data_IF_604428177714
#
_entry.id   IF_604428177714
#
_cell.length_a   1.000
_cell.length_b   1.000
_cell.length_c   1.000
_cell.angle_alpha   90.00
_cell.angle_beta   90.00
_cell.angle_gamma   90.00
#
_symmetry.space_group_name_H-M   'P 1'
#
loop_
_entity.id
_entity.type
_entity.pdbx_description
1 polymer ?
#
# COMPACT_ATOMS: atom_id res chain seq x y z
N UNK A 1 41.49 62.87 65.29
CA UNK A 1 42.41 62.71 64.08
C UNK A 1 42.46 61.26 64.32
N UNK A 2 41.51 60.17 62.92
CA UNK A 2 41.30 59.09 62.60
C UNK A 2 42.23 58.59 62.18
N UNK A 3 43.06 57.38 62.30
CA UNK A 3 44.40 57.08 61.24
C UNK A 3 43.69 56.33 60.26
N UNK A 4 44.11 56.46 59.32
CA UNK A 4 43.81 55.72 58.07
C UNK A 4 45.39 54.32 58.25
N UNK A 5 44.57 53.19 58.43
CA UNK A 5 45.28 52.10 57.83
C UNK A 5 44.92 52.11 56.60
N UNK A 6 46.78 51.64 55.70
CA UNK A 6 46.78 51.52 54.43
C UNK A 6 46.58 50.11 54.42
N UNK A 7 46.27 49.54 52.75
CA UNK A 7 45.98 48.44 52.58
C UNK A 7 47.48 47.61 52.48
N UNK A 8 47.44 46.46 52.78
CA UNK A 8 48.72 45.44 53.17
C UNK A 8 48.88 45.32 51.51
N UNK A 9 50.31 44.57 51.28
CA UNK A 9 50.35 43.75 49.78
C UNK A 9 49.98 42.34 49.87
N UNK A 10 49.77 41.87 51.16
CA UNK A 10 49.58 40.42 51.08
C UNK A 10 47.87 40.31 51.15
N UNK A 11 47.30 41.11 51.53
CA UNK A 11 45.67 41.24 51.38
C UNK A 11 45.18 41.63 50.11
N UNK A 12 45.76 41.99 49.37
CA UNK A 12 45.55 42.04 48.02
C UNK A 12 45.91 40.86 47.20
N UNK A 13 47.18 40.35 47.20
CA UNK A 13 47.88 38.82 46.74
C UNK A 13 46.21 37.43 47.24
N UNK A 14 45.99 37.92 48.47
CA UNK A 14 45.04 36.76 48.23
C UNK A 14 43.89 37.17 48.43
N UNK A 15 43.05 38.39 47.89
CA UNK A 15 42.11 39.12 47.31
C UNK A 15 42.02 38.05 45.97
N UNK A 16 42.97 38.51 45.45
CA UNK A 16 43.42 38.20 44.01
C UNK A 16 43.92 36.51 43.84
N UNK A 17 44.04 35.63 44.71
CA UNK A 17 44.30 34.32 44.71
C UNK A 17 43.18 33.55 44.74
N UNK A 18 41.82 34.19 45.36
CA UNK A 18 40.49 33.46 45.85
C UNK A 18 39.83 33.91 44.45
N UNK A 19 39.58 35.27 44.03
CA UNK A 19 39.07 35.67 43.01
C UNK A 19 39.35 34.87 41.63
N UNK A 20 40.67 34.64 41.54
CA UNK A 20 41.24 33.88 40.50
C UNK A 20 40.53 32.43 40.39
N UNK A 21 40.52 32.10 41.65
CA UNK A 21 40.06 30.59 42.32
C UNK A 21 38.86 30.48 42.04
N UNK A 22 37.80 31.58 42.12
CA UNK A 22 36.40 31.89 41.98
C UNK A 22 35.84 31.80 40.91
N UNK A 23 36.64 32.41 39.93
CA UNK A 23 36.18 32.40 38.43
C UNK A 23 36.84 31.54 37.63
N UNK A 24 37.96 30.53 38.01
CA UNK A 24 37.43 29.46 37.23
C UNK A 24 36.94 28.39 38.03
N UNK A 25 36.44 28.47 38.93
CA UNK A 25 35.61 27.54 39.51
C UNK A 25 34.03 27.89 38.61
N UNK A 26 33.63 29.25 38.82
CA UNK A 26 32.99 29.45 37.46
C UNK A 26 32.92 29.26 36.42
N UNK A 27 33.59 28.92 35.05
CA UNK A 27 34.32 28.67 34.37
C UNK A 27 34.17 27.48 33.72
N UNK A 28 34.48 26.59 35.15
CA UNK A 28 34.14 24.94 34.85
C UNK A 28 32.94 24.65 34.76
N UNK A 29 31.96 25.62 36.06
CA UNK A 29 30.40 24.61 36.02
C UNK A 29 29.68 25.37 34.69
N UNK A 30 29.78 26.54 34.19
CA UNK A 30 29.44 26.87 32.96
C UNK A 30 29.91 26.12 31.67
N UNK A 31 31.13 25.62 31.46
CA UNK A 31 31.31 24.67 30.48
C UNK A 31 30.88 23.16 30.62
N UNK A 32 30.79 22.61 31.67
CA UNK A 32 29.94 21.42 32.12
C UNK A 32 28.60 22.18 31.82
N UNK A 33 27.77 22.77 32.34
CA UNK A 33 26.39 22.93 31.31
C UNK A 33 26.37 23.08 29.99
N UNK A 34 27.56 23.90 29.48
CA UNK A 34 27.39 23.84 27.76
C UNK A 34 27.44 22.59 27.50
N UNK A 35 28.40 22.28 27.72
CA UNK A 35 28.51 20.53 27.70
C UNK A 35 27.66 19.42 27.39
N UNK A 36 26.75 19.48 28.44
CA UNK A 36 25.54 19.28 28.88
C UNK A 36 24.54 19.20 27.54
N UNK A 37 24.05 20.48 27.72
CA UNK A 37 23.36 20.86 26.74
C UNK A 37 23.54 20.93 25.31
N UNK A 38 24.76 20.69 25.04
CA UNK A 38 24.88 20.10 23.46
C UNK A 38 25.29 19.02 23.30
N UNK A 39 25.39 17.79 23.99
CA UNK A 39 24.79 16.51 24.15
C UNK A 39 23.30 16.32 24.16
N UNK A 40 22.85 16.91 25.16
CA UNK A 40 20.71 17.21 25.29
C UNK A 40 20.59 17.29 24.09
N UNK A 41 20.79 18.55 23.18
CA UNK A 41 20.62 19.05 21.89
C UNK A 41 20.81 17.78 21.02
N UNK A 42 21.80 17.60 20.75
CA UNK A 42 22.75 15.74 19.53
C UNK A 42 21.77 14.87 19.64
N UNK A 43 20.90 14.43 21.08
CA UNK A 43 20.45 13.50 21.69
C UNK A 43 18.82 13.82 20.74
N UNK A 44 18.66 15.17 21.26
CA UNK A 44 16.60 15.53 21.01
C UNK A 44 16.82 15.57 19.38
N UNK A 45 17.51 16.45 18.45
CA UNK A 45 18.11 16.28 17.16
C UNK A 45 17.84 14.59 16.52
N UNK A 46 18.43 13.48 17.05
CA UNK A 46 18.64 12.33 16.66
C UNK A 46 17.03 12.22 16.92
N UNK A 47 16.61 11.97 18.04
CA UNK A 47 15.48 11.34 18.18
C UNK A 47 14.14 11.84 17.06
N UNK A 48 14.19 13.28 16.93
CA UNK A 48 13.62 13.90 16.11
C UNK A 48 13.37 13.45 14.77
N UNK A 49 14.77 13.06 13.91
CA UNK A 49 14.92 12.19 12.68
C UNK A 49 14.07 11.03 12.91
N UNK A 50 14.21 10.22 14.16
CA UNK A 50 13.79 8.50 13.98
C UNK A 50 11.75 8.72 14.15
N UNK A 51 11.65 9.95 14.96
CA UNK A 51 10.48 10.26 14.87
C UNK A 51 9.61 10.71 13.32
N UNK A 52 10.13 11.62 12.83
CA UNK A 52 10.03 11.81 11.58
C UNK A 52 9.66 10.24 10.74
N UNK A 53 10.82 9.52 10.36
CA UNK A 53 10.79 9.00 9.55
C UNK A 53 9.71 7.61 9.69
N UNK A 54 9.53 7.54 11.55
CA UNK A 54 8.12 6.94 12.01
C UNK A 54 7.01 7.19 11.52
N UNK A 55 6.59 8.38 11.99
CA UNK A 55 5.12 9.29 11.56
C UNK A 55 5.35 9.32 9.46
N UNK A 56 6.30 9.52 9.48
CA UNK A 56 6.13 9.00 7.84
C UNK A 56 5.61 7.91 7.13
N UNK A 57 6.45 6.56 7.66
CA UNK A 57 5.69 5.45 7.60
C UNK A 57 4.31 5.07 8.08
N UNK A 58 4.53 5.92 9.30
CA UNK A 58 2.78 5.25 9.89
C UNK A 58 1.66 6.05 9.10
N UNK A 59 2.25 7.15 8.44
CA UNK A 59 0.96 7.84 7.35
C UNK A 59 0.80 6.74 5.98
N UNK A 60 1.91 6.57 5.35
CA UNK A 60 1.62 5.92 4.00
C UNK A 60 1.32 4.21 4.16
N UNK A 61 2.07 3.71 5.19
CA UNK A 61 0.98 2.53 5.94
C UNK A 61 -0.08 2.64 6.10
N UNK A 62 -0.88 3.85 6.68
CA UNK A 62 -2.30 3.96 7.02
C UNK A 62 -3.08 4.54 5.68
N UNK A 63 -2.21 4.58 4.73
CA UNK A 63 -3.04 4.99 3.34
C UNK A 63 -3.27 3.87 2.23
N UNK A 64 -2.57 2.67 3.00
CA UNK A 64 -2.25 2.00 1.52
C UNK A 64 -3.95 1.40 0.91
N UNK A 65 -3.42 0.81 -0.40
CA UNK A 65 -5.04 0.58 -0.71
C UNK A 65 -4.54 -1.00 -1.33
N UNK A 66 -5.44 -1.59 -1.17
CA UNK A 66 -5.17 -3.35 -1.92
C UNK A 66 -5.82 -2.38 -3.66
N UNK A 67 -4.72 -2.17 -4.06
CA UNK A 67 -4.53 -2.47 -5.86
C UNK A 67 -3.93 -3.68 -5.95
N UNK A 68 -4.76 -3.81 -7.78
CA UNK A 68 -4.31 -5.49 -8.36
C UNK A 68 -3.71 -5.26 -9.64
N UNK A 69 -2.94 -5.38 -10.08
CA UNK A 69 -2.42 -5.20 -11.48
C UNK A 69 -3.61 -5.74 -12.44
N UNK A 70 -3.59 -4.65 -13.50
CA UNK A 70 -4.59 -5.69 -14.67
C UNK A 70 -3.45 -6.51 -15.35
N UNK A 71 -3.81 -7.53 -15.06
CA UNK A 71 -3.04 -8.62 -15.97
C UNK A 71 -3.05 -8.77 -17.45
N UNK A 72 -1.91 -8.07 -17.92
CA UNK A 72 -1.63 -7.88 -19.75
C UNK A 72 -1.85 -9.25 -20.40
N UNK A 73 -2.75 -9.08 -20.44
CA UNK A 73 -3.56 -10.57 -21.36
C UNK A 73 -2.57 -10.92 -22.85
N UNK A 74 -1.15 -11.18 -22.47
CA UNK A 74 0.20 -11.54 -23.67
C UNK A 74 -0.92 -12.64 -24.34
N UNK A 75 -1.51 -12.81 -25.45
CA UNK A 75 -1.74 -14.12 -26.40
C UNK A 75 -0.06 -14.14 -27.19
N UNK A 76 1.15 -14.07 -26.82
CA UNK A 76 1.82 -14.95 -26.97
C UNK A 76 1.46 -16.51 -27.96
N UNK A 77 0.09 -16.09 -28.65
CA UNK A 77 0.52 -17.41 -29.79
C UNK A 77 1.75 -17.21 -30.65
N UNK A 78 2.40 -17.73 -29.96
CA UNK A 78 3.96 -18.62 -30.79
C UNK A 78 3.23 -19.84 -31.54
N UNK A 79 2.75 -19.77 -32.59
CA UNK A 79 2.23 -20.47 -33.94
C UNK A 79 3.46 -21.35 -34.15
N UNK A 80 4.25 -22.02 -33.36
CA UNK A 80 5.37 -23.43 -33.98
C UNK A 80 4.40 -24.75 -33.58
N UNK A 81 3.68 -24.87 -34.59
CA UNK A 81 3.51 -26.06 -34.67
C UNK A 81 3.21 -26.83 -36.31
N UNK A 82 3.85 -27.20 -36.78
CA UNK A 82 3.73 -27.76 -38.07
C UNK A 82 3.37 -29.49 -37.52
N UNK A 83 2.37 -29.74 -37.58
CA UNK A 83 2.17 -31.03 -37.77
C UNK A 83 0.22 -30.62 -37.67
N UNK A 84 -0.32 -31.76 -38.66
CA UNK A 84 -1.64 -31.97 -38.92
C UNK A 84 -2.82 -32.89 -38.21
N UNK A 85 -4.14 -32.71 -38.34
CA UNK A 85 -5.01 -33.23 -38.16
C UNK A 85 -5.25 -33.41 -36.30
N UNK A 86 -6.13 -32.82 -35.76
CA UNK A 86 -7.13 -33.13 -35.24
C UNK A 86 -8.06 -32.07 -34.79
N UNK A 87 -9.40 -31.65 -35.18
CA UNK A 87 -10.02 -30.41 -35.01
C UNK A 87 -11.61 -30.72 -34.51
N UNK A 88 -11.62 -31.34 -33.43
CA UNK A 88 -12.52 -30.95 -32.33
C UNK A 88 -12.28 -30.29 -31.10
N UNK A 89 -12.73 -29.90 -30.80
CA UNK A 89 -12.89 -29.88 -28.75
C UNK A 89 -11.65 -28.91 -28.28
N UNK A 90 -11.50 -27.43 -28.96
CA UNK A 90 -11.73 -26.08 -28.41
C UNK A 90 -12.18 -25.91 -27.56
N UNK A 91 -12.40 -26.72 -26.45
CA UNK A 91 -13.21 -25.75 -25.06
C UNK A 91 -12.16 -24.71 -24.84
N UNK A 92 -12.31 -23.33 -25.27
CA UNK A 92 -11.95 -21.98 -25.06
C UNK A 92 -12.08 -22.26 -23.25
N UNK A 93 -10.50 -22.80 -22.88
CA UNK A 93 -10.13 -22.90 -21.34
C UNK A 93 -9.78 -21.10 -21.54
N UNK A 94 -10.69 -20.62 -20.88
CA UNK A 94 -10.96 -19.00 -20.23
C UNK A 94 -9.40 -19.03 -19.57
N UNK A 95 -8.38 -18.57 -19.75
CA UNK A 95 -7.95 -18.04 -18.44
C UNK A 95 -8.08 -17.44 -18.01
N UNK A 96 -8.31 -18.38 -17.02
CA UNK A 96 -8.66 -17.01 -15.61
C UNK A 96 -7.94 -16.22 -14.99
N UNK A 97 -7.35 -15.41 -15.20
CA UNK A 97 -6.82 -14.37 -15.10
C UNK A 97 -6.91 -14.00 -13.22
N UNK A 98 -6.06 -14.51 -13.04
CA UNK A 98 -6.52 -14.16 -11.50
C UNK A 98 -5.61 -12.51 -10.81
N UNK A 99 -6.29 -12.27 -10.39
CA UNK A 99 -5.72 -10.52 -10.26
C UNK A 99 -4.33 -11.09 -9.24
N UNK A 100 -3.37 -10.31 -9.47
CA UNK A 100 -2.04 -10.36 -8.97
C UNK A 100 -1.93 -9.28 -7.97
N UNK A 101 -1.54 -9.29 -6.43
CA UNK A 101 -1.14 -7.79 -5.83
C UNK A 101 -0.55 -7.16 -6.37
N UNK A 102 -0.36 -5.15 -6.30
CA UNK A 102 0.21 -4.97 -6.68
C UNK A 102 1.43 -4.56 -5.53
N UNK A 103 1.41 -5.14 -4.34
CA UNK A 103 2.02 -4.90 -2.90
C UNK A 103 3.20 -5.92 -3.30
N UNK A 104 4.11 -5.23 -2.90
CA UNK A 104 5.31 -6.97 -3.35
C UNK A 104 6.20 -6.20 -2.05
N UNK A 105 6.76 -7.40 -1.39
CA UNK A 105 7.54 -7.30 0.18
C UNK A 105 8.50 -8.68 -0.61
N UNK A 106 9.92 -7.83 -0.16
CA UNK A 106 10.48 -9.11 0.05
C UNK A 106 11.65 -8.42 0.98
N UNK A 107 12.54 -9.24 1.95
CA UNK A 107 12.94 -8.83 2.67
C UNK A 107 13.77 -6.97 3.12
N UNK A 108 14.12 -7.22 1.84
CA UNK A 108 15.06 -5.82 1.21
C UNK A 108 14.29 -4.39 1.38
N UNK A 109 13.02 -4.81 0.35
CA UNK A 109 12.30 -3.59 0.24
C UNK A 109 10.54 -3.49 0.17
N UNK A 110 9.75 -2.90 0.59
CA UNK A 110 8.01 -3.01 0.41
C UNK A 110 7.84 -1.95 -0.41
N UNK A 111 6.97 -2.45 -1.29
CA UNK A 111 6.54 -1.49 -2.41
C UNK A 111 5.03 -1.76 -2.24
N UNK A 112 4.24 -0.71 -2.38
CA UNK A 112 2.67 -0.42 -2.48
C UNK A 112 2.36 0.61 -3.43
N UNK A 113 1.04 0.73 -3.69
CA UNK A 113 0.19 1.68 -3.54
C UNK A 113 -0.74 2.69 -2.54
N UNK A 114 -0.61 3.47 -2.13
CA UNK A 114 -1.21 4.03 -1.58
C UNK A 114 -2.05 5.64 -2.08
N UNK A 115 -3.54 5.95 -1.07
CA UNK A 115 -3.80 7.40 -1.51
C UNK A 115 -2.66 8.34 -1.28
N UNK A 116 -2.51 9.43 -2.35
CA UNK A 116 -2.08 10.74 -1.99
C UNK A 116 -2.65 11.13 -0.63
N UNK A 117 -1.56 12.39 -0.13
CA UNK A 117 -2.53 13.26 0.99
C UNK A 117 -3.40 13.89 -0.14
N UNK A 118 -4.49 14.24 0.64
CA UNK A 118 -5.43 15.42 -0.15
C UNK A 118 -4.88 17.10 -0.31
N UNK A 119 -4.83 17.26 -1.16
CA UNK A 119 -4.84 18.58 -1.14
C UNK A 119 -5.99 19.34 -1.20
N UNK A 120 -5.91 20.25 -0.52
CA UNK A 120 -6.39 21.24 0.31
C UNK A 120 -7.47 22.18 -0.66
N UNK A 121 -6.45 22.61 -1.91
CA UNK A 121 -6.89 23.06 -2.53
C UNK A 121 -8.28 22.79 -3.60
N UNK A 122 -7.76 21.14 -4.29
CA UNK A 122 -8.64 20.59 -4.78
C UNK A 122 -9.46 19.82 -4.30
N UNK A 123 -10.79 20.10 -4.68
CA UNK A 123 -12.25 18.98 -3.90
C UNK A 123 -12.05 17.26 -3.86
N UNK A 124 -11.49 16.89 -5.13
CA UNK A 124 -11.22 15.99 -5.48
C UNK A 124 -10.31 15.32 -5.81
N UNK A 125 -8.79 15.44 -5.20
CA UNK A 125 -7.72 15.53 -5.08
C UNK A 125 -7.54 12.98 -4.71
N UNK A 126 -8.40 12.49 -5.42
CA UNK A 126 -8.28 10.99 -5.27
C UNK A 126 -7.08 10.68 -5.92
N UNK A 127 -5.76 11.05 -5.91
CA UNK A 127 -4.50 10.22 -6.57
C UNK A 127 -3.52 9.61 -5.94
N UNK A 128 -3.04 8.51 -6.48
CA UNK A 128 -2.93 7.41 -5.97
C UNK A 128 -1.47 7.44 -6.21
N UNK A 129 -0.54 7.02 -5.50
CA UNK A 129 0.95 7.16 -5.15
C UNK A 129 1.56 5.75 -5.17
N UNK A 130 2.69 5.52 -6.05
CA UNK A 130 3.37 4.22 -6.07
C UNK A 130 4.52 4.76 -4.88
N UNK A 131 4.36 3.95 -3.63
CA UNK A 131 5.95 4.27 -2.89
C UNK A 131 6.39 2.60 -2.75
N UNK A 132 7.94 3.16 -2.40
CA UNK A 132 8.48 2.17 -2.29
C UNK A 132 9.53 2.09 -1.11
N UNK A 133 10.07 1.45 0.17
CA UNK A 133 11.27 1.98 0.95
C UNK A 133 12.47 0.28 0.44
N UNK A 134 13.16 1.13 0.85
CA UNK A 134 14.37 0.39 0.28
C UNK A 134 15.58 0.63 1.33
N UNK A 135 16.07 -0.45 2.04
CA UNK A 135 17.79 -0.50 2.62
C UNK A 135 18.14 -0.40 1.39
N UNK A 136 19.53 0.88 1.43
CA UNK A 136 20.66 0.90 0.67
C UNK A 136 21.64 1.84 1.38
N UNK A 137 22.80 1.58 1.44
CA UNK A 137 23.90 2.57 1.80
C UNK A 137 24.02 2.83 2.47
N UNK A 138 24.00 1.69 3.81
CA UNK A 138 23.29 1.88 4.87
C UNK A 138 22.29 3.35 5.87
N UNK A 139 20.62 3.05 4.85
CA UNK A 139 20.15 4.46 4.72
C UNK A 139 18.97 3.36 4.51
N UNK A 140 17.58 3.89 5.45
CA UNK A 140 16.13 3.87 4.92
C UNK A 140 15.85 5.11 3.72
N UNK A 141 15.64 4.62 2.64
CA UNK A 141 15.12 5.47 1.97
C UNK A 141 13.62 5.39 1.49
N UNK A 142 12.98 6.18 1.27
CA UNK A 142 11.50 6.22 0.68
C UNK A 142 11.28 7.20 -0.54
N UNK A 143 11.40 6.26 -1.75
CA UNK A 143 10.89 6.18 -2.82
C UNK A 143 9.62 6.30 -3.55
N UNK A 144 9.39 7.58 -4.01
CA UNK A 144 7.83 7.77 -4.59
C UNK A 144 8.01 7.92 -6.24
N UNK A 145 7.08 7.54 -7.21
CA UNK A 145 7.07 7.39 -8.25
C UNK A 145 5.85 8.21 -9.10
N UNK A 146 5.74 8.23 -10.05
CA UNK A 146 5.12 9.03 -10.66
C UNK A 146 3.61 8.75 -11.25
N UNK A 147 4.10 7.57 -11.49
CA UNK A 147 2.95 6.43 -12.38
C UNK A 147 3.03 4.95 -11.24
N UNK A 148 1.91 4.68 -11.56
CA UNK A 148 1.65 2.91 -10.63
C UNK A 148 2.43 2.02 -11.09
N UNK A 149 3.12 1.87 -12.79
CA UNK A 149 3.58 1.04 -12.90
C UNK A 149 4.93 0.70 -12.93
N UNK A 150 5.74 1.88 -12.10
CA UNK A 150 7.20 1.46 -11.60
C UNK A 150 8.19 1.38 -12.45
N UNK A 151 8.07 2.07 -13.91
CA UNK A 151 9.12 2.20 -14.55
C UNK A 151 10.05 2.54 -14.18
N UNK A 152 11.99 2.52 -14.41
CA UNK A 152 12.91 3.52 -14.21
C UNK A 152 12.99 4.45 -14.35
N UNK A 153 11.91 5.18 -15.23
CA UNK A 153 11.64 6.85 -15.77
C UNK A 153 10.25 7.15 -15.07
N UNK A 154 9.92 6.30 -14.11
CA UNK A 154 8.55 7.35 -13.42
C UNK A 154 9.04 7.92 -11.83
N UNK A 155 10.36 7.36 -11.31
CA UNK A 155 10.56 8.04 -10.29
C UNK A 155 10.89 9.60 -10.23
N UNK A 156 10.03 9.67 -9.17
CA UNK A 156 9.45 11.32 -9.16
C UNK A 156 10.40 11.78 -7.73
N UNK A 157 10.65 11.10 -6.74
CA UNK A 157 11.54 11.57 -5.71
C UNK A 157 11.98 10.49 -4.46
N UNK A 158 13.15 10.85 -4.28
CA UNK A 158 13.96 9.82 -3.13
C UNK A 158 14.25 10.99 -2.04
N UNK A 159 13.49 10.68 -1.03
CA UNK A 159 13.88 11.08 0.50
C UNK A 159 14.36 9.55 1.37
N UNK A 160 15.95 10.22 2.06
CA UNK A 160 16.27 9.64 3.20
C UNK A 160 15.92 9.94 4.25
N UNK A 161 15.61 8.70 4.83
CA UNK A 161 14.43 9.06 5.78
C UNK A 161 15.58 8.67 7.13
N UNK A 162 16.39 8.12 7.46
CA UNK A 162 17.18 7.53 8.22
C UNK A 162 18.77 7.13 7.69
N UNK A 163 19.41 7.75 8.39
CA UNK A 163 20.95 7.70 7.95
C UNK A 163 21.99 6.54 9.17
N UNK A 164 22.79 5.40 8.91
CA UNK A 164 23.76 4.67 10.09
C UNK A 164 22.16 3.71 10.22
N UNK A 165 21.53 3.15 9.21
CA UNK A 165 20.50 2.23 9.56
C UNK A 165 20.91 0.45 8.98
N UNK A 166 21.19 -0.25 10.03
CA UNK A 166 21.82 -1.61 9.40
C UNK A 166 20.40 -2.98 9.59
N UNK A 167 21.57 -3.91 9.47
CA UNK A 167 20.18 -5.23 9.47
C UNK A 167 18.61 -4.75 8.70
N UNK A 168 18.74 -4.13 8.12
CA UNK A 168 16.91 -4.23 8.06
C UNK A 168 16.45 -4.95 7.14
N UNK A 169 15.50 -5.22 7.66
CA UNK A 169 14.15 -6.42 7.03
C UNK A 169 12.94 -5.63 7.32
N UNK A 170 12.01 -6.30 6.42
CA UNK A 170 10.55 -6.28 5.93
C UNK A 170 10.13 -7.72 6.29
N UNK A 171 9.23 -7.84 7.10
CA UNK A 171 8.30 -8.73 7.13
C UNK A 171 6.57 -8.43 6.96
N UNK A 172 6.12 -9.39 6.17
CA UNK A 172 4.54 -9.64 5.68
C UNK A 172 4.11 -10.63 7.09
N UNK A 173 2.45 -9.67 7.88
CA UNK A 173 2.21 -10.96 8.50
C UNK A 173 0.73 -11.80 7.95
N UNK A 174 1.07 -12.77 7.82
CA UNK A 174 0.02 -13.53 6.61
C UNK A 174 -0.44 -15.17 7.47
N UNK A 175 -1.08 -14.51 8.55
CA UNK A 175 -1.08 -15.35 10.19
C UNK A 175 0.37 -16.01 10.76
N UNK A 176 1.28 -16.42 9.77
CA UNK A 176 2.75 -16.31 9.97
C UNK A 176 3.36 -15.24 9.63
N UNK A 177 4.86 -15.06 10.35
CA UNK A 177 5.40 -13.74 9.69
C UNK A 177 6.48 -14.64 8.39
N UNK A 178 6.21 -13.81 7.21
CA UNK A 178 6.60 -14.02 5.92
C UNK A 178 7.88 -12.62 5.76
N UNK A 179 9.15 -13.55 5.26
CA UNK A 179 9.81 -12.59 4.32
C UNK A 179 9.53 -12.01 2.70
N UNK A 180 8.56 -12.62 2.21
CA UNK A 180 8.18 -12.66 1.36
C UNK A 180 6.50 -12.49 0.81
N UNK A 181 6.11 -11.22 0.34
CA UNK A 181 4.78 -10.96 -0.04
C UNK A 181 4.55 -10.88 -1.88
N UNK A 182 3.23 -11.23 -2.23
CA UNK A 182 2.79 -12.24 -1.89
C UNK A 182 3.35 -13.63 -1.93
N UNK A 183 2.66 -14.28 -1.18
CA UNK A 183 2.90 -15.76 -0.97
C UNK A 183 2.36 -16.43 -1.99
N UNK A 184 2.99 -17.08 -2.94
CA UNK A 184 2.48 -17.93 -3.89
C UNK A 184 1.89 -19.40 -3.70
N UNK A 185 2.31 -19.79 -2.67
CA UNK A 185 1.77 -21.23 -1.85
C UNK A 185 0.58 -20.85 -1.22
N UNK A 186 -0.48 -19.76 -1.31
CA UNK A 186 -1.97 -19.27 -0.76
C UNK A 186 -2.76 -19.69 -1.54
N UNK A 187 -2.52 -20.01 -3.04
CA UNK A 187 -3.22 -20.05 -3.86
C UNK A 187 -3.78 -21.48 -3.95
N UNK A 188 -3.31 -22.22 -3.35
CA UNK A 188 -3.40 -23.81 -3.40
C UNK A 188 -4.25 -24.78 -2.86
N UNK A 189 -4.50 -23.61 -1.54
CA UNK A 189 -5.06 -24.59 -0.36
C UNK A 189 -6.89 -24.61 -0.22
N UNK A 190 -7.33 -25.29 -1.62
CA UNK A 190 -8.78 -25.54 -1.80
C UNK A 190 -9.05 -26.74 -1.14
N UNK A 191 -8.97 -26.87 0.38
CA UNK A 191 -9.45 -28.21 1.33
C UNK A 191 -9.50 -27.57 2.42
N UNK A 192 -10.21 -26.90 3.15
CA UNK A 192 -11.19 -26.93 4.49
C UNK A 192 -12.27 -27.85 4.64
N UNK A 193 -12.30 -29.07 4.60
CA UNK A 193 -13.01 -29.89 5.33
C UNK A 193 -13.70 -29.33 6.17
N UNK A 194 -15.03 -28.52 5.83
CA UNK A 194 -16.05 -28.79 7.54
C UNK A 194 -17.17 -30.16 6.92
N UNK A 195 -16.99 -30.47 7.94
CA UNK A 195 -18.15 -31.86 8.21
C UNK A 195 -19.37 -31.12 7.83
N UNK A 196 -20.14 -31.00 6.88
CA UNK A 196 -21.43 -30.77 7.02
C UNK A 196 -22.53 -31.77 7.22
N UNK A 197 -23.15 -32.43 8.06
CA UNK A 197 -23.92 -33.38 8.49
C UNK A 197 -24.68 -33.55 7.48
N UNK A 198 -24.93 -34.51 6.79
CA UNK A 198 -25.75 -35.09 5.79
C UNK A 198 -27.17 -34.55 5.32
N UNK A 199 -27.13 -33.92 4.08
CA UNK A 199 -28.79 -32.97 3.91
C UNK A 199 -28.80 -32.57 2.49
N UNK A 200 -29.46 -33.40 1.56
CA UNK A 200 -29.42 -32.96 0.50
C UNK A 200 -28.34 -32.46 -0.81
N UNK A 201 -27.98 -32.87 -1.68
CA UNK A 201 -27.92 -32.27 -3.22
C UNK A 201 -28.67 -31.51 -3.88
N UNK A 202 -27.69 -30.43 -4.03
CA UNK A 202 -27.71 -28.90 -5.86
C UNK A 202 -26.27 -28.21 -5.51
N UNK A 203 -25.56 -28.34 -6.59
CA UNK A 203 -24.65 -27.26 -7.18
C UNK A 203 -23.82 -26.49 -5.91
N UNK A 204 -23.26 -27.57 -6.29
CA UNK A 204 -21.45 -27.11 -5.47
C UNK A 204 -21.17 -26.08 -6.74
N UNK A 205 -21.04 -24.91 -6.42
CA UNK A 205 -20.46 -23.43 -7.21
C UNK A 205 -18.88 -23.42 -6.60
N UNK A 206 -18.07 -23.88 -6.92
CA UNK A 206 -16.12 -24.08 -6.98
C UNK A 206 -15.87 -22.37 -6.42
N UNK A 207 -16.33 -22.12 -5.38
CA UNK A 207 -16.18 -20.78 -4.85
C UNK A 207 -14.36 -20.80 -5.25
N UNK A 208 -13.98 -20.03 -6.01
CA UNK A 208 -12.80 -19.60 -6.76
C UNK A 208 -12.28 -18.72 -5.23
N UNK A 209 -10.93 -18.91 -5.17
CA UNK A 209 -10.30 -18.48 -4.07
C UNK A 209 -10.09 -16.72 -3.89
N UNK A 210 -10.38 -16.25 -2.45
CA UNK A 210 -10.10 -15.01 -2.69
C UNK A 210 -8.94 -14.60 -2.51
N UNK A 211 -8.32 -13.96 -3.82
CA UNK A 211 -6.88 -13.18 -3.66
C UNK A 211 -6.58 -11.88 -2.36
N UNK A 212 -5.89 -12.71 -1.51
CA UNK A 212 -5.29 -11.45 -0.78
C UNK A 212 -4.21 -10.48 -0.85
N UNK A 213 -5.45 -9.15 -1.22
CA UNK A 213 -4.30 -8.42 -1.90
C UNK A 213 -3.12 -7.18 -1.23
N UNK A 214 -3.24 -7.61 0.45
CA UNK A 214 -2.97 -7.04 1.29
C UNK A 214 -2.51 -7.74 2.24
N UNK A 215 -1.11 -8.06 3.21
CA UNK A 215 -1.26 -8.99 4.20
C UNK A 215 -2.05 -7.94 5.76
N UNK A 216 -1.97 -8.92 6.49
CA UNK A 216 -2.85 -9.12 7.93
C UNK A 216 -1.88 -7.53 8.49
N UNK A 217 -1.02 -7.45 8.49
CA UNK A 217 0.24 -6.77 9.14
C UNK A 217 1.51 -6.40 8.58
N UNK A 218 2.39 -5.61 8.77
CA UNK A 218 3.68 -5.01 7.86
C UNK A 218 4.72 -4.94 9.39
N UNK A 219 6.03 -5.61 9.55
CA UNK A 219 7.07 -4.97 10.60
C UNK A 219 7.78 -4.68 9.62
N UNK A 220 8.80 -3.81 9.93
CA UNK A 220 9.90 -3.50 9.91
C UNK A 220 10.72 -3.64 11.34
N UNK A 221 12.18 -4.61 11.00
CA UNK A 221 13.04 -4.59 11.89
C UNK A 221 14.62 -3.83 11.36
N UNK A 222 15.02 -2.96 11.65
CA UNK A 222 16.43 -2.66 11.53
C UNK A 222 17.23 -2.44 12.83
N UNK A 223 18.52 -2.12 12.77
CA UNK A 223 19.35 -1.49 13.82
C UNK A 223 19.82 -0.18 13.73
N UNK A 224 19.64 0.58 14.45
CA UNK A 224 19.99 2.25 14.38
C UNK A 224 20.68 2.53 15.55
N UNK A 225 22.03 3.17 15.34
CA UNK A 225 22.78 3.14 16.76
C UNK A 225 23.05 2.52 17.44
N UNK A 226 23.37 1.12 17.26
CA UNK A 226 23.56 0.01 18.19
C UNK A 226 22.41 -0.59 18.96
N UNK A 227 21.24 0.23 18.43
CA UNK A 227 19.94 -0.48 18.81
C UNK A 227 18.98 -0.47 17.71
N UNK A 228 18.32 -2.53 18.34
CA UNK A 228 17.40 -2.95 17.42
C UNK A 228 16.07 -2.30 17.58
N UNK A 229 15.69 -1.97 16.67
CA UNK A 229 14.29 -1.15 16.37
C UNK A 229 13.06 -1.96 15.72
N UNK A 230 12.12 -2.45 15.84
CA UNK A 230 11.01 -2.90 15.22
C UNK A 230 10.02 -2.01 15.34
N UNK A 231 9.02 -1.81 13.92
CA UNK A 231 7.74 -1.32 13.82
C UNK A 231 6.99 -1.79 13.09
N UNK A 232 5.85 -1.87 13.23
CA UNK A 232 4.34 -3.05 13.36
C UNK A 232 3.37 -2.01 12.77
N UNK A 233 2.62 -2.25 11.87
CA UNK A 233 1.29 -1.39 11.49
C UNK A 233 0.44 -2.41 11.04
N UNK A 234 -0.91 -2.19 11.16
CA UNK A 234 -1.83 -3.12 10.57
C UNK A 234 -2.41 -2.34 9.39
N UNK A 235 -2.17 -2.39 8.07
CA UNK A 235 -2.75 -1.64 6.74
C UNK A 235 -4.24 -1.77 7.24
N UNK A 236 -5.02 -0.79 5.99
CA UNK A 236 -6.49 -0.22 6.32
C UNK A 236 -7.45 -1.59 6.18
N UNK A 237 -8.27 -1.72 6.49
CA UNK A 237 -9.01 -2.97 6.79
C UNK A 237 -9.03 -3.00 5.08
N UNK A 238 -9.49 -4.20 4.57
CA UNK A 238 -9.14 -5.06 2.81
C UNK A 238 -11.10 -4.43 3.16
N UNK A 239 -11.58 -4.13 1.75
CA UNK A 239 -13.12 -4.49 1.81
C UNK A 239 -13.37 -5.96 1.14
N UNK A 240 -14.15 -6.07 1.83
CA UNK A 240 -15.10 -8.13 1.49
C UNK A 240 -15.09 -7.94 0.14
N UNK A 241 -14.16 -8.53 -1.14
CA UNK A 241 -14.65 -8.46 -2.67
C UNK A 241 -16.21 -8.80 -2.27
N UNK A 242 -17.31 -7.70 -2.60
CA UNK A 242 -18.83 -8.10 -3.47
C UNK A 242 -18.77 -8.73 -4.57
N UNK A 243 -18.62 -9.84 -4.38
CA UNK A 243 -18.75 -11.15 -5.72
C UNK A 243 -20.08 -10.14 -6.93
N UNK A 244 -19.95 -9.47 -7.29
CA UNK A 244 -21.19 -9.03 -8.13
C UNK A 244 -21.96 -10.40 -9.00
N UNK A 245 -22.33 -10.94 -8.98
CA UNK A 245 -23.13 -12.14 -9.75
C UNK A 245 -24.36 -11.49 -10.11
N UNK A 246 -23.32 -10.41 -11.56
CA UNK A 246 -24.74 -10.38 -12.09
C UNK A 246 -25.18 -11.19 -13.26
N UNK A 247 -26.47 -12.07 -12.46
CA UNK A 247 -26.90 -13.17 -13.27
C UNK A 247 -28.28 -11.96 -14.22
N UNK A 248 -27.10 -11.72 -15.63
CA UNK A 248 -28.47 -11.55 -16.36
C UNK A 248 -29.36 -12.70 -16.70
N UNK A 249 -30.45 -12.98 -16.09
CA UNK A 249 -31.28 -13.62 -16.53
C UNK A 249 -32.38 -13.25 -17.72
N UNK A 250 -31.53 -14.39 -18.89
CA UNK A 250 -31.96 -14.16 -20.36
C UNK A 250 -32.91 -15.25 -19.76
N UNK A 251 -34.01 -14.51 -19.69
CA UNK A 251 -35.29 -15.79 -19.47
C UNK A 251 -35.81 -15.42 -21.19
N UNK A 252 -35.23 -16.41 -21.56
CA UNK A 252 -35.61 -17.22 -22.91
C UNK A 252 -37.12 -17.97 -22.94
N UNK A 253 -38.27 -17.10 -23.40
CA UNK A 253 -39.24 -17.94 -23.21
C UNK A 253 -39.42 -19.33 -24.48
N UNK A 254 -39.69 -20.29 -23.34
CA UNK A 254 -39.71 -21.70 -23.94
C UNK A 254 -41.14 -22.08 -23.76
N UNK A 255 -42.16 -21.62 -24.78
CA UNK A 255 -42.98 -22.87 -25.58
C UNK A 255 -43.62 -23.60 -24.63
N UNK A 256 -45.05 -23.07 -23.99
CA UNK A 256 -45.88 -24.80 -23.56
C UNK A 256 -47.46 -24.35 -24.49
N UNK A 257 -47.14 -25.37 -25.18
CA UNK A 257 -48.72 -26.01 -26.31
C UNK A 257 -49.91 -25.98 -25.57
N UNK A 258 -50.66 -26.09 -25.98
CA UNK A 258 -52.33 -25.81 -25.75
C UNK A 258 -53.15 -25.36 -26.99
N UNK A 259 -53.77 -26.47 -27.64
CA UNK A 259 -54.72 -26.28 -28.39
C UNK A 259 -55.90 -26.62 -27.77
N UNK A 260 -57.12 -25.09 -28.50
CA UNK A 260 -58.57 -25.72 -29.13
C UNK A 260 -58.99 -24.35 -29.61
N UNK A 261 -60.00 -24.83 -31.03
CA UNK A 261 -60.56 -23.99 -31.46
C UNK A 261 -61.70 -23.11 -30.80
N UNK A 262 -62.04 -21.84 -31.34
CA UNK A 262 -63.20 -21.73 -32.02
C UNK A 262 -63.32 -20.27 -32.72
N UNK A 263 -63.70 -20.66 -33.46
CA UNK A 263 -64.76 -20.31 -34.52
C UNK A 263 -64.78 -19.01 -35.01
N UNK A 264 -64.59 -18.13 -36.01
CA UNK A 264 -65.58 -17.47 -36.85
C UNK A 264 -65.46 -15.93 -37.64
N UNK A 265 -65.58 -15.82 -39.35
CA UNK A 265 -65.57 -14.43 -40.04
C UNK A 265 -65.07 -13.76 -40.03
N UNK A 266 -64.24 -13.19 -41.41
CA UNK A 266 -64.73 -13.60 -42.61
C UNK A 266 -64.02 -12.11 -43.40
N UNK A 267 -63.63 -12.70 -44.61
CA UNK A 267 -63.83 -11.55 -45.51
C UNK A 267 -62.63 -9.97 -45.42
N UNK A 268 -61.52 -10.32 -46.66
CA UNK A 268 -61.21 -9.04 -47.36
C UNK A 268 -60.68 -8.03 -47.71
N UNK A 269 -59.56 -7.90 -48.13
CA UNK A 269 -59.27 -6.78 -49.28
C UNK A 269 -58.50 -6.11 -48.78
N UNK A 270 -56.99 -5.79 -49.62
CA UNK A 270 -56.44 -4.21 -50.34
C UNK A 270 -55.66 -3.54 -49.69
N UNK A 271 -54.29 -3.65 -49.76
CA UNK A 271 -53.17 -2.38 -50.18
C UNK A 271 -53.77 -1.48 -50.75
N UNK A 272 -52.59 -0.45 -50.72
CA UNK A 272 -51.89 0.07 -50.31
C UNK A 272 -51.71 1.86 -49.74
N UNK A 273 -50.84 2.09 -49.11
CA UNK A 273 -50.18 3.41 -49.99
C UNK A 273 -50.19 4.52 -48.66
N UNK A 274 -48.52 5.32 -48.64
CA UNK A 274 -48.29 6.40 -48.54
C UNK A 274 -48.41 7.65 -47.42
N UNK A 275 -47.32 7.82 -47.26
CA UNK A 275 -46.90 9.31 -46.85
C UNK A 275 -46.16 10.19 -45.86
N UNK A 276 -44.83 10.10 -45.82
CA UNK A 276 -44.48 11.53 -45.29
C UNK A 276 -44.90 12.02 -44.23
N UNK A 277 -43.45 12.15 -43.03
CA UNK A 277 -42.60 13.05 -43.25
C UNK A 277 -42.03 13.36 -41.54
N UNK A 278 -40.83 13.64 -41.44
CA UNK A 278 -39.99 14.84 -41.24
C UNK A 278 -40.17 14.42 -39.34
N UNK A 279 -39.20 14.50 -38.43
CA UNK A 279 -38.70 15.35 -37.76
C UNK A 279 -37.34 15.33 -36.99
N UNK A 280 -36.48 16.28 -37.48
CA UNK A 280 -35.56 16.86 -36.25
C UNK A 280 -35.70 17.68 -35.28
N UNK A 281 -34.40 17.19 -34.78
CA UNK A 281 -34.68 17.98 -33.35
C UNK A 281 -33.30 16.86 -32.22
N UNK A 282 -32.12 17.61 -32.15
CA UNK A 282 -31.71 18.31 -31.27
C UNK A 282 -32.25 19.29 -29.86
N UNK A 283 -31.21 18.60 -28.77
CA UNK A 283 -30.32 19.74 -28.34
C UNK A 283 -29.73 18.88 -26.92
N UNK A 284 -29.07 19.50 -26.54
CA UNK A 284 -28.30 19.77 -25.51
C UNK A 284 -27.91 18.63 -24.89
#
# INVERSE_FOLDING_TARGET
>A
MKSQRGFTLLELMVAMAIFAMLAVAGWQVFDSVNRARERAQFHADNLAVLQYAYLQLQQDMGQIIPYQIPSTQNNSVTNNSTNASDSTNNSAQANETVPEPFMSLDGEHVSFVRFADPDPRYQSSMSVQHIEYIFADERLIRRQYTSIDGGRDSISLDSVLLEGVTAGRWQAYLPELSTKFPNKDSSNNGNSSTNTTSGQTANAVSAKPAVVLLPKGIAVNFTYQDMPITWQWAPAPQPIPINNTNKSNNNAANNGNGSNNDSSDKTNNDDPNNNVNNNAGSNI
#
